data_IF_032624362159
#
_entry.id   IF_032624362159
#
_cell.length_a   1.000
_cell.length_b   1.000
_cell.length_c   1.000
_cell.angle_alpha   90.00
_cell.angle_beta   90.00
_cell.angle_gamma   90.00
#
_symmetry.space_group_name_H-M   'P 1'
#
loop_
_entity.id
_entity.type
_entity.pdbx_description
1 polymer ?
#
# COMPACT_ATOMS: atom_id res chain seq x y z
N UNK A 1 20.02 6.77 -16.49
CA UNK A 1 19.02 6.93 -16.38
C UNK A 1 17.88 7.01 -16.71
N UNK A 2 18.26 6.76 -18.29
CA UNK A 2 16.92 6.24 -18.93
C UNK A 2 16.30 4.74 -18.80
N UNK A 3 16.75 4.45 -18.15
CA UNK A 3 16.57 2.66 -17.73
C UNK A 3 15.26 2.52 -16.63
N UNK A 4 15.59 3.42 -15.26
CA UNK A 4 14.71 3.66 -14.44
C UNK A 4 14.21 4.30 -14.69
N UNK A 5 13.80 5.74 -15.69
CA UNK A 5 12.49 6.37 -16.52
C UNK A 5 11.68 4.93 -17.38
N UNK A 6 12.00 4.24 -17.72
CA UNK A 6 11.02 3.29 -18.74
C UNK A 6 10.96 2.17 -17.73
N UNK A 7 11.67 1.85 -16.58
CA UNK A 7 10.92 0.90 -15.84
C UNK A 7 9.88 1.35 -14.97
N UNK A 8 9.97 2.52 -14.16
CA UNK A 8 8.94 3.17 -13.66
C UNK A 8 7.16 3.45 -14.54
N UNK A 9 7.40 3.79 -15.92
CA UNK A 9 6.61 3.83 -16.92
C UNK A 9 6.28 2.27 -17.42
N UNK A 10 7.10 1.54 -17.23
CA UNK A 10 6.29 -0.12 -17.38
C UNK A 10 5.56 -0.45 -16.05
N UNK A 11 5.83 0.05 -14.64
CA UNK A 11 4.96 -0.37 -13.68
C UNK A 11 4.14 0.48 -13.91
N UNK A 12 4.14 2.05 -14.22
CA UNK A 12 2.87 2.23 -14.57
C UNK A 12 2.09 2.17 -15.13
N UNK A 13 2.85 1.41 -16.29
CA UNK A 13 1.55 0.76 -17.33
C UNK A 13 0.73 -0.36 -16.96
N UNK A 14 1.49 -1.11 -16.51
CA UNK A 14 1.12 -2.46 -15.83
C UNK A 14 0.19 -2.40 -14.85
N UNK A 15 -0.04 -0.98 -13.96
CA UNK A 15 -0.91 -0.69 -12.73
C UNK A 15 -1.94 -0.23 -13.16
N UNK A 16 -1.74 0.39 -14.73
CA UNK A 16 -2.94 1.07 -15.24
C UNK A 16 -3.83 0.07 -16.01
N UNK A 17 -2.99 -1.09 -16.27
CA UNK A 17 -3.93 -2.25 -17.25
C UNK A 17 -4.59 -2.89 -16.54
N UNK A 18 -3.82 -3.11 -15.11
CA UNK A 18 -4.39 -3.82 -14.05
C UNK A 18 -5.66 -3.76 -13.60
N UNK A 19 -5.76 -2.36 -13.17
CA UNK A 19 -6.70 -1.42 -12.61
C UNK A 19 -7.65 -1.62 -14.00
N UNK A 20 -7.52 -1.32 -15.40
CA UNK A 20 -8.05 -1.61 -16.66
C UNK A 20 -8.97 -2.92 -16.35
N UNK A 21 -8.08 -3.80 -16.54
CA UNK A 21 -8.68 -5.12 -16.80
C UNK A 21 -9.94 -5.71 -15.06
N UNK A 22 -9.29 -5.05 -14.00
CA UNK A 22 -10.96 -5.07 -13.42
C UNK A 22 -11.66 -4.20 -12.75
N UNK A 23 -11.60 -2.83 -13.59
CA UNK A 23 -12.87 -1.96 -13.63
C UNK A 23 -13.90 -2.18 -14.00
N UNK A 24 -14.04 -3.20 -15.26
CA UNK A 24 -15.38 -3.63 -15.63
C UNK A 24 -15.88 -4.64 -14.65
N UNK A 25 -15.21 -5.99 -14.13
CA UNK A 25 -15.89 -7.03 -12.81
C UNK A 25 -16.06 -6.27 -11.81
N UNK A 26 -15.53 -4.80 -11.21
CA UNK A 26 -15.73 -3.98 -10.42
C UNK A 26 -17.04 -3.35 -10.38
N UNK A 27 -17.11 -2.49 -11.66
CA UNK A 27 -18.84 -2.04 -11.51
C UNK A 27 -19.91 -3.36 -11.47
N UNK A 28 -19.72 -4.24 -12.00
CA UNK A 28 -20.86 -5.70 -11.97
C UNK A 28 -20.82 -5.96 -10.23
N UNK A 29 -19.96 -6.11 -9.61
CA UNK A 29 -19.66 -6.05 -8.02
C UNK A 29 -20.40 -5.30 -6.96
N UNK A 30 -20.03 -3.59 -7.19
CA UNK A 30 -20.78 -2.94 -6.81
C UNK A 30 -22.41 -2.77 -6.71
N UNK A 31 -22.97 -3.03 -8.10
CA UNK A 31 -23.95 -3.61 -8.65
C UNK A 31 -24.82 -4.83 -7.75
N UNK A 32 -23.96 -6.00 -7.69
CA UNK A 32 -24.56 -6.77 -6.63
C UNK A 32 -24.88 -6.44 -5.24
N UNK A 33 -24.15 -5.85 -4.30
CA UNK A 33 -24.02 -5.59 -3.09
C UNK A 33 -23.11 -6.17 -2.11
N UNK A 34 -23.13 -6.11 -0.96
CA UNK A 34 -22.96 -7.32 -0.01
C UNK A 34 -21.40 -7.42 -0.30
N UNK A 35 -20.56 -8.26 0.30
CA UNK A 35 -18.97 -8.43 0.40
C UNK A 35 -18.44 -8.24 -0.96
N UNK A 36 -18.26 -8.42 -2.23
CA UNK A 36 -17.92 -7.87 -3.26
C UNK A 36 -17.69 -6.18 -3.25
N UNK A 37 -18.28 -5.98 -2.92
CA UNK A 37 -18.19 -4.19 -2.52
C UNK A 37 -17.44 -3.79 -1.95
N UNK A 38 -16.77 -4.64 -0.70
CA UNK A 38 -15.36 -5.03 -0.08
C UNK A 38 -14.40 -5.02 -0.36
N UNK A 39 -15.01 -6.37 -1.01
CA UNK A 39 -13.50 -6.42 -1.89
C UNK A 39 -12.90 -5.37 -2.81
N UNK A 40 -14.01 -5.09 -3.43
CA UNK A 40 -13.66 -3.81 -4.83
C UNK A 40 -12.74 -2.58 -3.53
N UNK A 41 -13.56 -2.21 -3.18
CA UNK A 41 -12.96 -1.06 -1.80
C UNK A 41 -11.10 -1.26 -1.48
N UNK A 42 -11.51 -2.35 -1.28
CA UNK A 42 -9.86 -2.68 -0.58
C UNK A 42 -8.80 -2.82 -2.09
N UNK A 43 -9.89 -3.42 -2.92
CA UNK A 43 -8.44 -3.75 -3.71
C UNK A 43 -8.29 -1.57 -4.40
N UNK A 44 -9.53 -0.91 -4.48
CA UNK A 44 -9.04 0.07 -5.00
C UNK A 44 -8.15 0.93 -3.96
N UNK A 45 -7.85 0.49 -3.16
CA UNK A 45 -7.50 1.33 -1.90
C UNK A 45 -5.72 0.77 -2.40
N UNK A 46 -5.72 -0.16 -2.64
CA UNK A 46 -4.14 -0.80 -2.82
C UNK A 46 -4.31 -0.05 -3.86
N UNK A 47 -4.78 0.03 -5.29
CA UNK A 47 -4.37 0.58 -6.71
C UNK A 47 -3.78 2.08 -6.06
N UNK A 48 -4.88 2.76 -5.45
CA UNK A 48 -4.11 4.31 -4.81
C UNK A 48 -3.34 4.59 -3.98
N UNK A 49 -3.02 3.41 -2.99
CA UNK A 49 -1.61 3.15 -2.42
C UNK A 49 -0.54 3.24 -3.18
N UNK A 50 -0.20 2.09 -4.28
CA UNK A 50 0.46 1.94 -5.25
C UNK A 50 0.72 2.77 -6.19
N UNK A 51 0.00 4.01 -6.37
CA UNK A 51 0.29 5.03 -7.60
C UNK A 51 0.80 6.08 -5.77
N UNK A 52 0.54 6.64 -5.34
CA UNK A 52 0.90 7.75 -4.28
C UNK A 52 2.07 6.69 -3.81
N UNK A 53 2.79 6.13 -3.61
CA UNK A 53 4.25 5.27 -3.95
C UNK A 53 4.91 5.93 -4.82
N UNK A 54 4.35 5.29 -5.76
CA UNK A 54 5.49 6.19 -7.02
C UNK A 54 5.45 7.12 -7.16
N UNK A 55 4.36 8.56 -7.05
CA UNK A 55 4.19 9.94 -6.56
C UNK A 55 5.48 10.20 -5.63
N UNK A 56 5.18 9.61 -4.47
CA UNK A 56 5.69 9.94 -3.50
C UNK A 56 7.68 9.80 -3.66
N UNK A 57 8.30 9.05 -4.56
CA UNK A 57 9.04 7.70 -5.12
C UNK A 57 9.81 8.93 -6.02
N UNK A 58 9.05 9.61 -6.96
CA UNK A 58 9.15 10.10 -7.55
C UNK A 58 9.53 12.13 -7.20
N UNK A 59 8.69 12.46 -5.98
CA UNK A 59 8.92 13.71 -5.34
C UNK A 59 10.27 13.53 -4.47
N UNK A 60 10.37 12.13 -4.42
CA UNK A 60 11.98 12.46 -3.26
C UNK A 60 12.99 11.98 -4.29
N UNK A 61 13.14 11.68 -5.38
CA UNK A 61 14.03 11.49 -6.75
C UNK A 61 14.00 13.02 -6.88
N UNK A 62 13.14 14.21 -7.33
CA UNK A 62 13.49 15.37 -7.66
C UNK A 62 13.98 16.32 -6.74
N UNK A 63 13.48 16.26 -5.43
CA UNK A 63 14.55 16.56 -4.06
C UNK A 63 15.74 16.27 -3.66
N UNK A 64 16.37 14.97 -4.22
CA UNK A 64 17.79 14.56 -4.45
C UNK A 64 18.47 15.05 -5.14
N UNK A 65 17.56 15.20 -6.79
CA UNK A 65 18.33 16.08 -8.08
C UNK A 65 18.71 17.38 -7.37
N UNK A 66 17.64 18.25 -6.30
CA UNK A 66 17.60 19.38 -6.53
C UNK A 66 18.74 20.00 -5.13
N UNK A 67 18.80 19.13 -4.24
CA UNK A 67 19.77 19.73 -3.00
C UNK A 67 20.99 18.83 -2.40
N UNK A 68 21.18 17.58 -4.01
CA UNK A 68 22.40 16.68 -3.74
C UNK A 68 22.34 15.66 -1.92
N UNK A 69 21.33 15.91 -1.32
CA UNK A 69 21.30 15.41 -0.11
C UNK A 69 20.08 15.40 0.41
N UNK A 70 19.59 14.61 1.66
CA UNK A 70 18.25 14.64 2.12
C UNK A 70 17.92 15.05 2.86
N UNK A 71 17.09 16.16 2.76
CA UNK A 71 16.24 17.21 3.36
C UNK A 71 15.23 16.70 4.28
N UNK A 72 14.91 17.05 5.17
CA UNK A 72 13.25 17.03 6.02
C UNK A 72 12.29 16.54 5.08
N UNK A 73 12.48 17.07 4.08
CA UNK A 73 10.93 16.99 3.14
C UNK A 73 11.15 15.70 2.34
N UNK A 74 12.55 15.21 2.33
CA UNK A 74 12.48 14.08 1.22
C UNK A 74 12.53 12.74 2.54
N UNK A 75 13.09 12.90 4.11
CA UNK A 75 12.60 11.75 4.89
C UNK A 75 10.82 12.05 5.32
N UNK A 76 10.36 13.02 4.81
CA UNK A 76 8.90 12.62 5.04
C UNK A 76 8.14 11.95 3.95
N UNK A 77 8.99 12.28 2.90
CA UNK A 77 8.11 11.33 1.64
C UNK A 77 8.91 10.15 1.73
N UNK A 78 10.09 9.58 2.29
CA UNK A 78 10.04 8.15 2.94
C UNK A 78 9.32 7.44 3.70
N UNK A 79 9.08 8.37 4.68
CA UNK A 79 7.91 8.06 5.65
C UNK A 79 6.85 7.52 5.31
N UNK A 80 6.34 7.89 4.45
CA UNK A 80 4.87 8.51 3.55
C UNK A 80 4.91 6.89 2.69
N UNK A 81 6.23 6.53 2.30
CA UNK A 81 6.42 5.59 1.45
C UNK A 81 5.98 4.21 2.11
N UNK A 82 7.13 4.32 3.34
CA UNK A 82 6.92 3.24 4.49
C UNK A 82 5.90 2.77 4.70
N UNK A 83 4.91 4.15 5.33
CA UNK A 83 3.49 3.60 5.97
C UNK A 83 2.41 3.04 4.65
N UNK A 84 2.62 3.32 3.43
CA UNK A 84 1.85 3.09 2.10
C UNK A 84 2.47 1.67 1.77
N UNK A 85 3.23 1.19 1.91
CA UNK A 85 3.98 0.07 1.85
C UNK A 85 3.06 -1.04 2.61
N UNK A 86 3.00 -0.59 4.37
CA UNK A 86 2.63 -1.54 4.85
C UNK A 86 1.21 -1.44 4.51
N UNK A 87 0.54 -0.48 4.19
CA UNK A 87 -1.06 0.19 4.03
C UNK A 87 -1.63 -0.69 3.12
N UNK A 88 -0.20 -0.82 1.79
CA UNK A 88 -1.03 -2.28 0.63
C UNK A 88 -0.91 -3.44 1.39
N UNK A 89 -0.29 -3.73 1.95
CA UNK A 89 0.01 -5.23 2.82
C UNK A 89 -1.33 -5.64 3.54
N UNK A 90 -1.78 -4.48 4.41
CA UNK A 90 -2.94 -4.18 5.06
C UNK A 90 -4.54 -4.24 4.35
N UNK A 91 -4.05 -4.12 3.22
CA UNK A 91 -5.53 -3.48 2.32
C UNK A 91 -5.63 -4.80 1.67
N UNK A 92 -4.97 -5.82 0.99
CA UNK A 92 -4.36 -6.52 0.55
C UNK A 92 -4.89 -8.00 1.92
N UNK A 93 -4.74 -7.80 2.98
CA UNK A 93 -5.45 -9.00 3.73
C UNK A 93 -6.75 -8.50 3.89
N UNK A 94 -7.62 -7.39 3.80
CA UNK A 94 -9.19 -7.01 3.78
C UNK A 94 -9.11 -7.71 2.28
N UNK A 95 -8.53 -7.32 1.29
CA UNK A 95 -9.27 -7.71 0.25
C UNK A 95 -9.57 -9.35 0.56
N UNK A 96 -8.06 -9.61 0.94
CA UNK A 96 -8.89 -11.08 0.93
C UNK A 96 -9.67 -12.06 1.91
N UNK A 97 -10.03 -11.10 2.97
CA UNK A 97 -11.12 -11.63 3.71
C UNK A 97 -12.14 -11.42 3.26
N UNK A 98 -12.21 -10.17 2.54
CA UNK A 98 -13.81 -9.91 2.09
C UNK A 98 -14.28 -10.89 0.69
N UNK A 99 -13.04 -11.93 0.20
CA UNK A 99 -13.04 -12.75 -0.69
C UNK A 99 -13.57 -13.99 -0.23
N UNK A 100 -13.02 -14.05 1.08
CA UNK A 100 -13.17 -14.92 1.94
C UNK A 100 -14.95 -15.38 2.37
N UNK A 101 -14.98 -13.86 2.71
CA UNK A 101 -16.81 -13.89 3.16
C UNK A 101 -17.19 -13.99 1.58
N UNK A 102 -17.50 -13.63 0.62
CA UNK A 102 -17.73 -13.50 -0.92
C UNK A 102 -18.03 -15.01 -0.91
N UNK A 103 -17.01 -15.92 -0.89
CA UNK A 103 -16.83 -17.43 -1.25
C UNK A 103 -18.21 -18.10 -0.54
N UNK A 104 -18.26 -17.78 0.56
CA UNK A 104 -19.27 -18.05 1.97
C UNK A 104 -20.61 -17.43 1.52
N UNK A 105 -20.78 -16.36 0.65
CA UNK A 105 -22.14 -15.75 0.75
C UNK A 105 -23.51 -16.82 0.15
N UNK A 106 -23.03 -17.55 -0.91
CA UNK A 106 -23.81 -18.78 -1.55
C UNK A 106 -24.28 -19.87 -0.22
N UNK A 107 -23.86 -20.18 1.20
CA UNK A 107 -24.24 -21.20 1.66
C UNK A 107 -25.37 -20.49 2.68
N UNK A 108 -25.38 -19.23 2.60
CA UNK A 108 -26.42 -18.82 3.39
C UNK A 108 -27.16 -17.78 2.66
N UNK A 109 -28.72 -18.22 2.90
CA UNK A 109 -30.02 -17.72 2.13
C UNK A 109 -30.17 -16.76 3.18
N UNK A 110 -30.27 -15.28 2.61
CA UNK A 110 -30.21 -14.17 3.36
C UNK A 110 -29.23 -13.66 3.82
N UNK A 111 -27.91 -13.90 4.00
CA UNK A 111 -27.09 -13.01 3.66
C UNK A 111 -25.81 -13.84 5.18
N UNK A 112 -24.93 -13.28 5.32
CA UNK A 112 -23.45 -14.75 6.59
C UNK A 112 -24.01 -13.94 8.14
N UNK A 113 -24.19 -14.70 8.85
CA UNK A 113 -24.46 -14.23 9.98
C UNK A 113 -23.62 -13.18 10.77
N UNK A 114 -23.58 -12.22 11.94
CA UNK A 114 -22.51 -11.54 12.44
C UNK A 114 -21.27 -12.76 12.85
N UNK A 115 -22.05 -13.61 13.57
CA UNK A 115 -21.43 -14.73 14.44
C UNK A 115 -20.41 -15.69 13.68
N UNK A 116 -20.44 -15.67 12.67
CA UNK A 116 -19.50 -16.26 11.78
C UNK A 116 -19.17 -15.78 10.58
N UNK A 117 -19.14 -14.53 10.39
CA UNK A 117 -18.65 -13.49 9.37
C UNK A 117 -17.24 -13.12 9.89
N UNK A 118 -17.36 -12.07 11.40
CA UNK A 118 -16.43 -11.77 12.12
C UNK A 118 -15.38 -12.95 11.84
N UNK A 119 -15.35 -14.08 13.06
CA UNK A 119 -14.41 -14.61 12.69
C UNK A 119 -13.72 -15.51 11.44
N UNK A 120 -14.28 -15.65 10.47
CA UNK A 120 -13.96 -15.81 9.33
C UNK A 120 -12.97 -14.70 8.93
N UNK A 121 -13.64 -13.44 8.80
CA UNK A 121 -13.12 -12.20 8.14
C UNK A 121 -11.41 -12.34 8.79
N UNK A 122 -10.95 -11.70 10.50
CA UNK A 122 -10.45 -12.06 11.34
C UNK A 122 -9.41 -13.09 11.15
N UNK A 123 -9.67 -14.04 10.76
CA UNK A 123 -9.08 -15.46 10.36
C UNK A 123 -8.33 -15.38 9.06
N UNK A 124 -8.90 -15.00 7.99
CA UNK A 124 -8.79 -14.93 6.88
C UNK A 124 -7.51 -13.80 6.86
N UNK A 125 -8.02 -12.29 7.28
CA UNK A 125 -7.10 -11.44 7.43
C UNK A 125 -5.42 -11.95 7.48
N UNK A 126 -5.66 -11.91 9.59
CA UNK A 126 -4.16 -12.88 10.00
C UNK A 126 -3.85 -13.44 9.15
N UNK A 127 -4.09 -14.68 8.90
CA UNK A 127 -3.80 -15.60 7.62
C UNK A 127 -2.99 -14.88 6.49
N UNK A 128 -3.69 -14.18 5.11
CA UNK A 128 -3.01 -13.73 4.77
C UNK A 128 -1.92 -12.53 5.18
N UNK A 129 -2.38 -11.55 6.02
CA UNK A 129 -1.25 -10.83 6.65
C UNK A 129 -0.12 -11.09 7.06
N UNK A 130 0.01 -12.51 7.95
CA UNK A 130 0.92 -13.15 7.94
C UNK A 130 1.86 -13.59 7.41
N UNK A 131 1.09 -14.91 6.61
CA UNK A 131 1.69 -15.41 5.80
C UNK A 131 1.93 -15.11 4.32
N UNK A 132 1.47 -14.48 3.31
CA UNK A 132 1.58 -13.81 2.07
C UNK A 132 1.87 -12.26 2.10
N UNK A 133 1.56 -11.62 2.95
CA UNK A 133 2.46 -10.03 2.59
C UNK A 133 3.88 -9.53 3.82
N UNK A 134 4.55 -10.83 4.01
CA UNK A 134 5.65 -10.30 4.88
C UNK A 134 6.87 -9.25 4.32
N UNK A 135 6.88 -9.87 2.96
CA UNK A 135 7.73 -8.38 2.47
C UNK A 135 7.41 -7.19 2.35
N UNK A 136 6.27 -6.71 1.90
CA UNK A 136 5.98 -5.51 1.96
C UNK A 136 6.01 -4.69 3.70
N UNK A 137 5.37 -5.40 4.53
CA UNK A 137 5.67 -5.08 5.97
C UNK A 137 7.35 -5.25 6.43
N UNK A 138 8.49 -5.95 5.90
CA UNK A 138 9.27 -6.18 6.06
C UNK A 138 9.91 -4.79 5.63
N UNK A 139 9.53 -4.63 4.69
CA UNK A 139 10.40 -3.53 3.16
C UNK A 139 9.77 -2.21 4.30
N UNK A 140 8.60 -1.74 4.28
CA UNK A 140 7.69 -0.59 5.20
C UNK A 140 8.52 -0.62 6.68
N UNK A 141 9.15 -1.67 7.36
CA UNK A 141 9.53 -1.26 8.79
C UNK A 141 10.78 -0.98 8.60
N UNK A 142 11.75 -1.70 7.61
CA UNK A 142 13.44 -0.81 7.17
C UNK A 142 13.46 0.26 6.50
N UNK A 143 12.10 0.45 5.63
CA UNK A 143 12.13 2.40 5.58
C UNK A 143 11.81 3.04 6.71
N UNK A 144 11.16 2.98 7.71
CA UNK A 144 10.99 3.59 8.84
C UNK A 144 12.21 3.58 9.82
N UNK A 145 12.71 2.89 9.41
CA UNK A 145 14.23 2.54 10.85
C UNK A 145 14.94 3.49 9.63
N UNK A 146 15.40 3.39 8.39
CA UNK A 146 16.19 4.39 7.59
C UNK A 146 15.57 5.41 8.21
N UNK A 147 14.36 6.00 8.04
CA UNK A 147 13.99 7.27 7.78
C UNK A 147 14.92 7.99 9.42
N UNK A 148 14.32 7.31 10.37
CA UNK A 148 14.71 7.47 11.89
C UNK A 148 16.06 7.90 11.84
N UNK A 149 17.23 6.75 11.10
CA UNK A 149 18.48 6.72 10.86
C UNK A 149 18.44 8.26 9.83
N UNK A 150 18.14 8.30 8.88
CA UNK A 150 18.31 10.00 8.52
C UNK A 150 17.94 11.08 9.15
N UNK A 151 16.60 11.08 9.72
CA UNK A 151 16.26 12.29 10.40
C UNK A 151 17.35 12.40 11.31
N UNK A 152 17.63 11.57 12.23
CA UNK A 152 18.44 11.65 13.11
C UNK A 152 20.08 12.62 12.81
N UNK A 153 20.57 11.81 11.64
CA UNK A 153 21.69 12.26 11.11
C UNK A 153 21.73 13.90 10.35
N UNK A 154 20.32 14.64 9.81
CA UNK A 154 20.10 15.88 9.85
C UNK A 154 20.17 16.77 10.61
N UNK A 155 19.61 15.78 11.79
CA UNK A 155 19.58 17.04 13.06
C UNK A 155 21.10 16.97 13.75
N UNK A 156 21.96 16.56 13.81
CA UNK A 156 22.99 16.52 14.27
C UNK A 156 23.76 17.38 13.53
N UNK A 157 23.58 17.11 12.05
CA UNK A 157 24.01 17.88 10.83
C UNK A 157 24.20 19.02 11.30
N UNK A 158 22.83 19.44 11.45
CA UNK A 158 21.70 20.82 12.03
C UNK A 158 22.63 21.70 13.26
N UNK A 159 22.63 20.49 14.15
CA UNK A 159 23.19 21.21 15.16
C UNK A 159 25.01 21.57 15.35
N UNK A 160 25.17 20.68 15.05
CA UNK A 160 27.05 21.13 14.10
C UNK A 160 27.17 22.68 13.49
N UNK A 161 26.39 22.41 12.80
CA UNK A 161 26.03 23.66 11.80
C UNK A 161 26.07 24.86 12.51
N UNK A 162 25.25 24.86 13.63
CA UNK A 162 24.76 25.65 14.51
C UNK A 162 25.94 26.40 15.42
N UNK A 163 26.87 25.51 15.88
CA UNK A 163 27.73 25.83 16.00
C UNK A 163 28.67 26.41 16.57
N UNK A 164 29.32 25.96 15.09
CA UNK A 164 29.67 26.76 14.34
C UNK A 164 30.17 28.43 13.71
#
# INVERSE_FOLDING_TARGET
MKTQKILLWLIMAFVVIDFASYFIPALKGMNAGGNGAGVWLFKMGKIACSFTVGWCIFRLRQLYLQHQFFTEKATLYLRWVAYLVIGIAVLGSFEYAFRQLQSIEGLYTGGIPSSVAWPVAVRAFFAHFLVHEPIPIFLGLCMLLVTDFVQKAIVVKSENESFI
#
